data_IF_798011012813
#
_entry.id   IF_798011012813
#
_cell.length_a   1.000
_cell.length_b   1.000
_cell.length_c   1.000
_cell.angle_alpha   90.00
_cell.angle_beta   90.00
_cell.angle_gamma   90.00
#
_symmetry.space_group_name_H-M   'P 1'
#
loop_
_entity.id
_entity.type
_entity.pdbx_description
1 polymer ?
#
# COMPACT_ATOMS: atom_id res chain seq x y z
N UNK A 1 9.29 10.27 -27.84
CA UNK A 1 9.56 9.79 -26.97
C UNK A 1 8.64 9.62 -25.28
N UNK A 2 9.30 11.74 -25.03
CA UNK A 2 8.97 11.90 -23.82
C UNK A 2 7.67 12.11 -23.47
N UNK A 3 6.74 12.43 -24.78
CA UNK A 3 5.37 12.53 -24.76
C UNK A 3 4.48 11.38 -24.10
N UNK A 4 5.50 9.94 -24.68
CA UNK A 4 4.43 8.57 -25.00
C UNK A 4 4.44 8.54 -23.24
N UNK A 5 5.96 8.28 -22.38
CA UNK A 5 6.20 8.03 -21.23
C UNK A 5 5.20 8.90 -20.79
N UNK A 6 5.16 10.37 -20.63
CA UNK A 6 4.50 11.21 -19.56
C UNK A 6 2.95 11.01 -19.49
N UNK A 7 2.44 10.26 -21.03
CA UNK A 7 0.75 10.60 -21.05
C UNK A 7 0.63 8.56 -20.20
N UNK A 8 1.78 7.77 -20.46
CA UNK A 8 1.31 6.55 -20.17
C UNK A 8 1.41 6.42 -18.66
N UNK A 9 2.51 6.95 -17.62
CA UNK A 9 2.11 7.55 -16.37
C UNK A 9 0.86 8.14 -15.94
N UNK A 10 0.29 9.27 -16.87
CA UNK A 10 -0.93 9.99 -16.38
C UNK A 10 -1.71 9.20 -16.65
N UNK A 11 -2.21 8.17 -17.91
CA UNK A 11 -3.24 6.99 -18.11
C UNK A 11 -3.73 6.18 -16.47
N UNK A 12 -1.80 6.23 -15.94
CA UNK A 12 -1.38 5.10 -14.91
C UNK A 12 -2.50 5.39 -13.74
N UNK A 13 -1.44 6.73 -13.51
CA UNK A 13 -2.23 7.24 -12.56
C UNK A 13 -4.10 7.93 -11.92
N UNK A 14 -4.92 7.67 -13.76
CA UNK A 14 -6.12 7.58 -13.19
C UNK A 14 -6.96 6.73 -13.11
N UNK A 15 -6.23 5.46 -13.71
CA UNK A 15 -6.58 4.07 -13.42
C UNK A 15 -6.17 3.37 -12.01
N UNK A 16 -5.26 3.88 -11.30
CA UNK A 16 -5.14 3.75 -9.78
C UNK A 16 -6.01 4.68 -9.16
N UNK A 17 -6.78 5.53 -9.84
CA UNK A 17 -7.54 6.62 -9.18
C UNK A 17 -8.89 5.95 -9.18
N UNK A 18 -8.98 5.34 -10.51
CA UNK A 18 -10.45 4.49 -10.49
C UNK A 18 -10.61 3.51 -9.16
N UNK A 19 -9.72 2.74 -9.10
CA UNK A 19 -9.46 1.68 -8.01
C UNK A 19 -8.74 1.91 -6.62
N UNK A 20 -9.07 3.53 -6.61
CA UNK A 20 -8.93 4.00 -4.98
C UNK A 20 -7.43 4.43 -4.69
N UNK A 21 -6.91 4.14 -5.25
CA UNK A 21 -5.31 4.72 -5.20
C UNK A 21 -5.01 5.84 -5.52
N UNK A 22 -4.93 7.07 -4.45
CA UNK A 22 -4.37 8.31 -5.34
C UNK A 22 -3.03 8.75 -5.19
N UNK A 23 -2.35 9.08 -6.59
CA UNK A 23 -1.37 8.95 -6.36
C UNK A 23 -0.80 10.73 -6.33
N UNK A 24 0.22 11.18 -5.66
CA UNK A 24 0.05 12.77 -5.44
C UNK A 24 1.47 12.85 -5.98
N UNK A 25 2.40 12.09 -6.76
CA UNK A 25 3.31 12.20 -7.15
C UNK A 25 3.47 11.17 -8.12
N UNK A 26 3.64 12.10 -9.60
CA UNK A 26 3.51 11.16 -10.87
C UNK A 26 4.63 9.84 -10.45
N UNK A 27 5.68 10.37 -10.32
CA UNK A 27 7.00 9.65 -10.33
C UNK A 27 6.84 8.76 -9.50
N UNK A 28 5.88 8.35 -8.10
CA UNK A 28 6.03 7.61 -7.49
C UNK A 28 5.51 6.20 -7.65
N UNK A 29 5.07 6.34 -9.28
CA UNK A 29 5.10 4.92 -9.80
C UNK A 29 5.87 3.99 -10.51
N UNK A 30 7.30 4.64 -10.22
CA UNK A 30 8.46 3.76 -10.31
C UNK A 30 8.73 3.60 -9.19
N UNK A 31 8.85 4.28 -8.18
CA UNK A 31 9.24 3.30 -6.66
C UNK A 31 8.50 2.46 -6.62
N UNK A 32 7.09 2.52 -6.78
CA UNK A 32 6.20 1.05 -6.36
C UNK A 32 6.26 -0.19 -7.32
N UNK A 33 6.65 -0.13 -8.46
CA UNK A 33 7.32 -0.66 -9.22
C UNK A 33 8.20 -2.02 -9.51
N UNK A 34 8.97 -0.76 -8.43
CA UNK A 34 10.23 -1.10 -8.21
C UNK A 34 10.33 -1.74 -6.75
N UNK A 35 9.51 -1.49 -6.16
CA UNK A 35 9.28 -1.76 -4.74
C UNK A 35 9.47 -3.53 -4.36
N UNK A 36 10.03 -3.94 -3.65
CA UNK A 36 10.70 -5.08 -3.34
C UNK A 36 10.50 -5.72 -1.34
N UNK A 37 10.05 -4.61 -0.76
CA UNK A 37 9.87 -4.90 0.73
C UNK A 37 8.26 -4.21 1.04
N UNK A 38 7.43 -4.57 1.44
CA UNK A 38 5.87 -3.84 2.00
C UNK A 38 5.61 -3.88 3.36
N UNK A 39 5.72 -3.02 4.52
CA UNK A 39 5.47 -2.68 5.55
C UNK A 39 4.41 -1.87 5.26
N UNK A 40 3.24 -3.09 6.00
CA UNK A 40 1.80 -2.45 6.57
C UNK A 40 1.65 -2.70 8.05
N UNK A 41 0.93 -1.66 8.22
CA UNK A 41 0.40 -1.68 9.64
C UNK A 41 -0.30 -2.84 9.58
N UNK A 42 -0.79 -3.64 10.68
CA UNK A 42 -1.72 -4.16 10.96
C UNK A 42 -2.90 -3.60 11.29
N UNK A 43 -3.42 -2.49 12.21
CA UNK A 43 -4.70 -2.29 12.62
C UNK A 43 -5.34 -1.38 11.34
N UNK A 44 -6.14 -1.37 10.52
CA UNK A 44 -6.70 -0.97 9.25
C UNK A 44 -6.48 -1.77 8.33
N UNK A 45 -5.47 -1.60 8.11
CA UNK A 45 -5.22 -2.34 6.23
C UNK A 45 -5.78 -3.55 6.23
N UNK A 46 -5.28 -4.73 7.63
CA UNK A 46 -5.23 -5.90 7.63
C UNK A 46 -6.56 -6.09 8.58
N UNK A 47 -7.08 -5.93 8.98
CA UNK A 47 -8.66 -5.88 10.46
C UNK A 47 -9.20 -5.06 9.69
N UNK A 48 -10.62 -5.04 9.87
CA UNK A 48 -11.98 -4.14 9.78
C UNK A 48 -12.13 -3.62 10.40
N UNK A 49 -11.05 -3.05 12.10
CA UNK A 49 -11.65 -1.92 12.49
C UNK A 49 -13.04 -1.88 13.37
N UNK A 50 -13.69 -2.93 13.39
CA UNK A 50 -15.10 -3.85 13.82
C UNK A 50 -14.60 -4.59 15.65
N UNK A 51 -14.41 -3.97 16.11
CA UNK A 51 -13.61 -4.65 17.54
C UNK A 51 -14.79 -5.16 17.97
N UNK A 52 -14.30 -6.29 18.65
CA UNK A 52 -15.78 -7.66 19.53
C UNK A 52 -15.06 -7.42 21.21
N UNK A 53 -15.74 -7.75 22.02
CA UNK A 53 -15.08 -7.72 23.12
C UNK A 53 -15.73 -9.47 23.52
N UNK A 54 -15.51 -10.69 24.19
CA UNK A 54 -16.02 -11.73 24.84
C UNK A 54 -15.74 -11.19 26.10
N UNK A 55 -17.30 -11.72 26.72
CA UNK A 55 -17.53 -11.07 28.24
C UNK A 55 -16.56 -12.25 28.84
N UNK A 56 -17.03 -13.24 28.65
CA UNK A 56 -16.25 -14.42 29.40
C UNK A 56 -14.78 -14.59 29.71
N UNK A 57 -13.87 -13.73 28.67
CA UNK A 57 -12.32 -13.51 28.58
C UNK A 57 -12.41 -11.97 29.55
N UNK A 58 -13.19 -11.48 29.78
CA UNK A 58 -13.06 -10.30 30.72
C UNK A 58 -12.12 -10.35 32.60
N UNK A 59 -11.07 -9.90 32.48
CA UNK A 59 -10.50 -10.56 33.49
C UNK A 59 -10.58 -9.11 35.28
N UNK A 60 -10.73 -9.44 35.99
CA UNK A 60 -11.07 -8.74 37.26
C UNK A 60 -10.08 -8.54 38.11
N UNK A 61 -9.55 -7.42 39.03
CA UNK A 61 -8.26 -7.23 39.55
C UNK A 61 -8.95 -7.04 40.94
N UNK A 62 -9.77 -5.73 41.11
CA UNK A 62 -10.08 -5.00 41.98
C UNK A 62 -10.65 -6.31 43.44
N UNK A 63 -10.43 -5.92 44.67
CA UNK A 63 -11.38 -6.36 45.59
C UNK A 63 -12.43 -5.91 46.13
N UNK A 64 -12.75 -4.52 46.06
CA UNK A 64 -14.43 -3.98 45.73
C UNK A 64 -14.98 -3.85 44.45
N UNK A 65 -14.69 -4.79 43.49
CA UNK A 65 -15.45 -4.47 42.41
C UNK A 65 -15.24 -6.12 41.62
N UNK A 66 -15.95 -7.13 42.27
CA UNK A 66 -16.49 -8.48 42.23
C UNK A 66 -16.75 -8.92 40.57
N UNK A 67 -17.70 -7.95 39.96
CA UNK A 67 -18.58 -8.15 38.90
C UNK A 67 -18.29 -7.63 37.88
N UNK A 68 -18.35 -8.26 36.72
CA UNK A 68 -17.52 -8.03 35.50
C UNK A 68 -18.52 -7.18 34.82
N UNK A 69 -19.90 -6.88 34.98
CA UNK A 69 -20.96 -5.95 34.69
C UNK A 69 -20.14 -4.32 34.86
N UNK A 70 -19.71 -4.42 36.64
CA UNK A 70 -19.21 -3.00 36.84
C UNK A 70 -18.32 -2.89 35.91
N UNK A 71 -17.39 -3.45 35.97
CA UNK A 71 -15.87 -3.00 34.40
C UNK A 71 -16.19 -2.63 33.42
N UNK A 72 -17.23 -3.58 32.77
CA UNK A 72 -18.13 -2.70 31.57
C UNK A 72 -18.22 -1.42 31.59
N UNK A 73 -19.67 -1.23 32.63
CA UNK A 73 -20.20 0.11 33.01
C UNK A 73 -19.20 1.18 33.04
N UNK A 74 -17.72 0.72 33.89
CA UNK A 74 -16.55 1.78 33.93
C UNK A 74 -15.87 2.21 32.77
N UNK A 75 -15.82 1.07 32.02
CA UNK A 75 -15.28 1.23 30.45
C UNK A 75 -16.23 1.97 29.40
N UNK A 76 -17.70 2.07 29.61
CA UNK A 76 -18.47 2.75 28.75
C UNK A 76 -18.52 3.92 29.06
N UNK A 77 -18.57 4.45 30.42
CA UNK A 77 -18.50 5.40 31.44
C UNK A 77 -17.26 6.48 30.72
N UNK A 78 -15.96 5.87 30.43
CA UNK A 78 -14.78 6.52 30.37
C UNK A 78 -14.73 6.16 28.38
N UNK A 79 -16.11 6.10 27.86
CA UNK A 79 -16.13 6.07 26.36
C UNK A 79 -17.13 7.23 25.93
N UNK A 80 -16.73 8.18 25.00
CA UNK A 80 -17.86 9.22 24.29
C UNK A 80 -18.80 8.18 23.87
N UNK A 81 -19.72 8.53 24.33
CA UNK A 81 -21.22 8.22 23.48
C UNK A 81 -21.54 8.71 21.96
N UNK A 82 -21.38 9.83 21.73
CA UNK A 82 -21.46 10.54 20.18
C UNK A 82 -20.11 10.95 19.82
N UNK A 83 -20.06 10.43 18.41
CA UNK A 83 -18.56 10.61 17.72
C UNK A 83 -17.69 9.28 17.79
N UNK A 84 -18.12 8.06 18.06
CA UNK A 84 -17.90 7.14 18.62
C UNK A 84 -16.51 6.53 17.35
N UNK A 85 -15.04 6.82 18.21
CA UNK A 85 -13.67 5.69 17.65
C UNK A 85 -14.45 4.62 17.74
N UNK A 86 -13.85 3.44 17.41
CA UNK A 86 -14.03 1.94 16.87
C UNK A 86 -13.85 1.36 18.33
N UNK A 87 -12.99 1.60 19.01
CA UNK A 87 -12.77 0.89 20.90
C UNK A 87 -14.14 1.73 21.35
N UNK A 88 -14.76 2.84 21.11
CA UNK A 88 -16.04 3.27 22.16
C UNK A 88 -16.77 2.51 21.78
N UNK A 89 -17.11 2.25 20.43
CA UNK A 89 -18.55 2.10 19.60
C UNK A 89 -18.64 0.16 20.17
N UNK A 90 -17.21 -0.16 19.96
CA UNK A 90 -17.37 -1.66 20.82
C UNK A 90 -17.90 -1.49 21.94
N UNK A 91 -17.00 -1.08 22.81
CA UNK A 91 -17.64 -0.79 24.38
C UNK A 91 -18.94 -0.55 24.49
N UNK A 92 -19.66 0.26 24.02
CA UNK A 92 -20.84 1.17 24.29
C UNK A 92 -21.89 -0.06 23.29
N UNK A 93 -21.51 -0.67 22.55
CA UNK A 93 -22.16 -2.10 21.98
C UNK A 93 -22.67 -3.05 22.75
N UNK A 94 -21.59 -3.10 24.27
CA UNK A 94 -21.84 -4.53 25.31
C UNK A 94 -23.09 -4.07 26.01
N UNK A 95 -22.94 -3.39 26.55
CA UNK A 95 -24.46 -2.53 26.96
C UNK A 95 -25.81 -2.85 25.77
N UNK A 96 -27.25 -3.57 26.75
CA UNK A 96 -28.45 -3.64 26.13
C UNK A 96 -28.81 -2.49 25.65
N UNK A 97 -28.82 -1.03 26.73
CA UNK A 97 -29.14 -0.08 25.80
C UNK A 97 -27.58 1.36 26.29
N UNK A 98 -27.54 1.97 25.47
CA UNK A 98 -26.51 2.90 25.49
C UNK A 98 -26.68 4.01 26.66
N UNK A 99 -28.42 3.99 27.05
CA UNK A 99 -28.17 5.25 27.82
C UNK A 99 -28.01 4.37 29.17
N UNK A 100 -27.91 3.35 29.68
CA UNK A 100 -27.45 3.16 31.02
C UNK A 100 -26.24 3.81 31.45
N UNK A 101 -24.98 3.82 30.61
CA UNK A 101 -23.95 4.32 30.39
C UNK A 101 -24.08 5.85 31.34
N UNK A 102 -25.41 6.39 31.44
CA UNK A 102 -25.14 7.69 31.55
C UNK A 102 -26.54 7.86 32.81
N UNK A 103 -26.73 6.35 33.07
CA UNK A 103 -27.79 7.00 33.66
C UNK A 103 -27.34 6.89 35.21
N UNK A 104 -28.05 7.43 36.46
CA UNK A 104 -27.51 8.47 37.41
C UNK A 104 -26.48 8.89 37.91
N UNK A 105 -25.91 9.60 36.44
CA UNK A 105 -24.55 9.84 36.40
C UNK A 105 -24.51 11.56 35.87
N UNK A 106 -23.77 12.47 36.37
CA UNK A 106 -24.18 14.05 35.66
C UNK A 106 -22.64 14.07 35.43
N UNK A 107 -22.16 14.11 33.65
CA UNK A 107 -21.11 13.94 33.45
C UNK A 107 -20.60 15.63 33.57
N UNK A 108 -19.49 15.80 34.18
CA UNK A 108 -18.87 17.12 34.27
C UNK A 108 -17.30 17.30 33.74
N UNK A 109 -16.86 16.53 33.22
CA UNK A 109 -15.42 16.58 32.44
C UNK A 109 -15.17 15.76 31.55
N UNK A 110 -14.99 15.39 30.15
CA UNK A 110 -14.33 14.63 29.24
C UNK A 110 -12.92 14.71 28.92
N UNK A 111 -12.43 13.68 29.37
CA UNK A 111 -10.65 13.75 28.68
C UNK A 111 -10.13 12.83 27.48
N UNK A 112 -9.99 13.58 26.64
CA UNK A 112 -10.22 12.70 25.53
C UNK A 112 -9.02 12.16 24.54
N UNK A 113 -9.03 11.22 24.06
CA UNK A 113 -7.82 10.37 23.66
C UNK A 113 -6.91 10.87 23.00
N UNK A 114 -5.37 11.20 23.60
CA UNK A 114 -4.40 11.50 23.05
C UNK A 114 -3.16 10.67 22.97
N UNK A 115 -2.26 10.85 21.87
CA UNK A 115 -1.38 9.72 21.57
C UNK A 115 0.11 9.80 22.46
N UNK A 116 0.19 10.16 23.39
CA UNK A 116 0.64 10.73 24.10
C UNK A 116 0.28 9.86 25.61
N UNK A 117 -0.56 10.45 25.95
CA UNK A 117 -1.34 9.64 27.25
C UNK A 117 -2.61 8.50 26.94
N UNK A 118 -2.24 7.89 25.65
CA UNK A 118 -2.78 6.74 25.57
C UNK A 118 -4.06 6.12 26.44
N UNK A 119 -4.93 7.03 26.56
CA UNK A 119 -6.27 6.67 27.53
C UNK A 119 -7.25 7.88 27.64
N UNK A 120 -8.83 7.04 27.90
CA UNK A 120 -9.39 8.90 28.07
C UNK A 120 -9.93 8.42 29.18
N UNK A 121 -10.51 9.60 29.96
CA UNK A 121 -10.91 9.46 31.12
C UNK A 121 -12.35 10.64 31.54
N UNK A 122 -13.27 9.98 32.08
CA UNK A 122 -14.43 11.08 32.62
C UNK A 122 -14.41 10.75 34.05
N UNK A 123 -14.60 12.83 34.73
CA UNK A 123 -15.23 12.96 35.39
C UNK A 123 -16.71 13.07 35.51
N UNK A 124 -17.07 12.57 37.00
CA UNK A 124 -18.60 12.46 37.01
C UNK A 124 -18.63 12.60 38.45
N UNK A 125 -20.15 13.14 38.56
CA UNK A 125 -21.21 13.00 39.96
C UNK A 125 -21.78 11.87 39.95
N UNK A 126 -21.85 11.19 40.72
CA UNK A 126 -23.40 9.89 41.06
C UNK A 126 -24.11 10.62 41.82
N UNK A 127 -25.23 8.94 41.66
CA UNK A 127 -26.38 9.63 42.69
C UNK A 127 -26.13 10.27 43.89
N UNK A 128 -25.39 9.90 44.56
CA UNK A 128 -25.08 10.02 46.12
C UNK A 128 -24.26 11.63 45.89
N UNK A 129 -24.26 12.06 44.97
CA UNK A 129 -23.42 13.43 45.14
C UNK A 129 -21.71 13.09 44.77
N UNK A 130 -21.06 12.15 45.15
CA UNK A 130 -19.69 11.96 45.23
C UNK A 130 -18.89 12.13 43.60
N UNK A 131 -18.06 12.22 43.95
CA UNK A 131 -17.04 12.77 42.53
C UNK A 131 -16.26 11.18 42.55
N UNK A 132 -16.44 10.47 40.89
CA UNK A 132 -15.61 9.73 40.34
C UNK A 132 -14.96 10.12 39.37
N UNK A 133 -13.81 9.03 38.87
CA UNK A 133 -13.38 9.67 37.83
C UNK A 133 -12.86 8.26 37.37
N UNK A 134 -13.40 7.45 36.31
CA UNK A 134 -13.33 6.60 35.54
C UNK A 134 -11.80 7.37 34.10
N UNK A 135 -11.11 5.92 33.87
CA UNK A 135 -10.08 5.97 32.67
C UNK A 135 -10.05 4.42 32.48
N UNK A 136 -10.23 4.84 31.04
CA UNK A 136 -9.62 3.68 29.84
C UNK A 136 -8.23 4.16 29.50
N UNK A 137 -7.47 2.82 29.16
CA UNK A 137 -6.43 2.90 28.35
C UNK A 137 -5.79 1.88 27.79
N UNK A 138 -4.21 2.13 27.34
CA UNK A 138 -3.13 1.14 26.93
C UNK A 138 -3.07 0.86 28.96
N UNK A 139 -2.77 -0.75 28.95
CA UNK A 139 -3.19 -1.26 30.07
C UNK A 139 -1.45 -0.79 30.87
N UNK A 140 -0.45 -0.51 30.29
CA UNK A 140 0.90 -0.17 31.28
C UNK A 140 0.88 1.45 31.44
N UNK A 141 0.36 2.03 30.49
CA UNK A 141 -0.70 3.45 31.18
C UNK A 141 -1.20 3.73 32.16
N UNK A 142 -2.42 2.64 32.27
CA UNK A 142 -3.11 2.35 33.43
C UNK A 142 -2.36 2.31 34.88
N UNK A 143 -1.48 0.91 34.37
CA UNK A 143 -0.70 0.48 35.63
C UNK A 143 0.15 1.45 36.30
N UNK A 144 0.80 2.43 35.56
CA UNK A 144 1.75 3.37 35.97
C UNK A 144 1.03 4.50 36.54
N UNK A 145 -0.57 4.41 36.56
CA UNK A 145 -1.40 5.71 36.85
C UNK A 145 -1.58 4.82 37.82
N UNK A 146 -2.41 3.60 38.76
CA UNK A 146 -2.21 3.10 39.36
C UNK A 146 -1.45 2.89 40.87
N UNK A 147 -0.16 3.19 40.06
CA UNK A 147 1.24 2.86 40.81
C UNK A 147 1.11 1.11 41.30
N UNK A 148 0.42 0.43 40.82
CA UNK A 148 0.57 -1.36 40.76
C UNK A 148 1.79 -1.89 42.21
N UNK A 149 1.43 -2.99 43.33
CA UNK A 149 2.42 -3.36 43.62
C UNK A 149 2.96 -4.78 42.77
N UNK A 150 4.37 -4.87 42.90
CA UNK A 150 4.65 -5.91 41.84
C UNK A 150 4.30 -7.20 41.93
N UNK A 151 3.41 -7.86 42.99
CA UNK A 151 2.51 -8.75 43.05
C UNK A 151 1.44 -8.72 41.53
N UNK A 152 0.76 -7.74 41.65
CA UNK A 152 -0.65 -7.52 41.05
C UNK A 152 -0.08 -7.06 39.68
N UNK A 153 1.40 -6.25 39.28
CA UNK A 153 1.64 -5.72 37.99
C UNK A 153 1.99 -7.23 37.43
N UNK A 154 3.10 -7.73 38.17
CA UNK A 154 3.04 -9.18 37.49
C UNK A 154 2.08 -9.98 36.83
N UNK A 155 0.75 -10.41 37.57
CA UNK A 155 -0.39 -11.02 37.38
C UNK A 155 -0.94 -10.26 36.12
N UNK A 156 -1.21 -9.01 36.15
CA UNK A 156 -2.02 -8.16 34.98
C UNK A 156 -1.07 -8.49 33.40
N UNK A 157 0.52 -8.54 33.22
CA UNK A 157 1.14 -8.84 32.79
C UNK A 157 1.05 -10.19 32.49
N UNK A 158 0.87 -11.23 32.90
CA UNK A 158 0.68 -12.36 32.81
C UNK A 158 -0.63 -12.55 32.28
N UNK A 159 -1.77 -11.56 32.24
CA UNK A 159 -2.78 -11.47 31.22
C UNK A 159 -3.20 -11.37 30.24
N UNK A 160 -2.22 -10.51 30.10
CA UNK A 160 -1.71 -9.28 28.70
C UNK A 160 -1.43 -10.35 27.71
N UNK A 161 -0.26 -10.98 28.66
CA UNK A 161 0.43 -11.54 27.55
C UNK A 161 -0.64 -13.11 26.89
N UNK A 162 -1.42 -13.53 27.67
CA UNK A 162 -2.53 -14.83 27.76
C UNK A 162 -3.66 -14.41 26.62
N UNK A 163 -3.75 -12.49 26.65
CA UNK A 163 -4.72 -12.27 25.61
C UNK A 163 -3.76 -12.03 24.37
N UNK A 164 -2.32 -11.75 24.01
CA UNK A 164 -2.11 -11.73 22.93
C UNK A 164 -1.64 -13.28 22.55
N UNK A 165 -1.25 -14.31 23.16
CA UNK A 165 -1.51 -15.29 22.48
C UNK A 165 -2.61 -15.95 21.66
N UNK A 166 -3.60 -14.97 21.85
CA UNK A 166 -4.89 -15.34 21.39
C UNK A 166 -5.39 -14.00 20.39
N UNK A 167 -4.06 -13.73 20.09
CA UNK A 167 -4.33 -12.52 19.22
C UNK A 167 -5.59 -11.20 19.75
N UNK A 168 -5.97 -11.28 20.62
CA UNK A 168 -6.53 -10.31 21.98
C UNK A 168 -5.70 -9.21 22.09
N UNK A 169 -6.35 -7.75 21.71
CA UNK A 169 -5.40 -6.62 22.13
C UNK A 169 -6.13 -6.23 23.75
N UNK A 170 -5.27 -5.82 24.56
CA UNK A 170 -5.82 -5.78 26.12
C UNK A 170 -5.97 -4.07 26.48
N UNK A 171 -7.58 -4.10 26.58
CA UNK A 171 -7.42 -2.77 27.55
C UNK A 171 -7.78 -2.51 29.17
N UNK A 172 -7.35 -1.69 29.37
CA UNK A 172 -7.23 -1.68 30.73
C UNK A 172 -8.37 -0.38 31.46
N UNK A 173 -9.28 -0.68 32.80
CA UNK A 173 -9.57 0.04 33.27
C UNK A 173 -9.43 0.17 34.87
N UNK A 174 -9.32 1.68 35.08
CA UNK A 174 -9.17 2.11 36.66
C UNK A 174 -10.03 3.22 36.54
N UNK A 175 -10.74 3.19 38.04
CA UNK A 175 -11.50 4.26 38.81
C UNK A 175 -10.39 5.10 39.79
N UNK A 176 -10.86 6.16 40.14
CA UNK A 176 -10.39 6.93 41.41
C UNK A 176 -12.01 7.37 42.01
N UNK A 177 -11.97 7.83 43.28
CA UNK A 177 -12.39 9.04 44.23
C UNK A 177 -11.83 10.46 44.09
N UNK A 178 -12.55 11.21 43.66
CA UNK A 178 -12.23 13.17 43.82
C UNK A 178 -12.88 13.95 45.26
N UNK A 179 -12.22 13.89 46.11
CA UNK A 179 -12.65 13.62 47.51
C UNK A 179 -13.00 16.02 47.61
N UNK A 180 -11.85 16.18 47.28
CA UNK A 180 -12.11 17.65 46.67
C UNK A 180 -12.87 18.31 45.94
N UNK A 181 -13.86 17.80 45.31
CA UNK A 181 -14.84 17.88 44.40
C UNK A 181 -15.03 19.23 43.38
N UNK A 182 -13.55 19.01 43.38
CA UNK A 182 -12.69 20.30 41.96
C UNK A 182 -12.34 19.87 40.55
N UNK A 183 -12.43 20.20 39.57
CA UNK A 183 -11.89 19.33 38.29
C UNK A 183 -10.71 19.57 38.06
N UNK A 184 -9.92 20.24 38.90
CA UNK A 184 -8.17 20.50 38.56
C UNK A 184 -7.73 19.33 39.71
N UNK A 185 -8.56 19.08 40.61
CA UNK A 185 -7.38 18.13 41.70
C UNK A 185 -7.17 16.85 41.00
N UNK A 186 -5.87 16.90 41.23
CA UNK A 186 -5.05 14.95 41.26
C UNK A 186 -6.23 13.73 41.45
N UNK A 187 -7.51 14.09 42.88
CA UNK A 187 -8.11 12.92 43.42
C UNK A 187 -7.65 12.22 43.67
N UNK A 188 -8.13 10.52 44.60
CA UNK A 188 -7.67 9.85 45.47
C UNK A 188 -6.49 8.88 44.60
N UNK A 189 -5.87 7.95 44.84
CA UNK A 189 -5.36 6.86 44.04
C UNK A 189 -6.35 6.30 43.55
N UNK A 190 -5.40 6.64 41.82
CA UNK A 190 -5.97 5.11 40.52
C UNK A 190 -6.30 3.56 41.57
N UNK A 191 -7.42 2.99 41.77
CA UNK A 191 -7.92 1.56 41.71
C UNK A 191 -8.05 0.59 39.93
N UNK A 192 -7.19 -0.03 39.74
CA UNK A 192 -7.05 -0.60 39.03
C UNK A 192 -8.14 -1.93 39.30
N UNK A 193 -9.24 -1.87 37.76
CA UNK A 193 -10.19 -2.49 37.96
C UNK A 193 -10.40 -3.87 37.42
N UNK A 194 -9.75 -3.49 36.27
CA UNK A 194 -9.76 -4.47 35.52
C UNK A 194 -9.25 -4.52 33.54
N UNK A 195 -9.28 -5.75 32.93
CA UNK A 195 -8.61 -5.82 31.40
C UNK A 195 -10.41 -6.38 30.63
N UNK A 196 -10.10 -5.69 29.61
CA UNK A 196 -10.96 -6.10 28.97
C UNK A 196 -9.86 -6.76 27.40
N UNK A 197 -10.42 -7.71 26.45
CA UNK A 197 -10.50 -8.42 25.81
C UNK A 197 -10.97 -7.78 24.68
N UNK A 198 -9.99 -7.16 23.83
CA UNK A 198 -10.70 -6.51 22.10
C UNK A 198 -10.21 -7.64 21.24
N UNK A 199 -11.33 -8.03 20.21
CA UNK A 199 -10.52 -8.84 19.58
C UNK A 199 -11.01 -8.17 17.39
N UNK A 200 -10.28 -7.93 16.89
CA UNK A 200 -10.18 -6.92 15.63
C UNK A 200 -10.35 -7.97 14.47
N UNK A 201 -11.57 -8.73 13.93
CA UNK A 201 -11.16 -9.66 12.73
C UNK A 201 -10.99 -9.26 11.61
N UNK A 202 -9.97 -9.94 10.81
CA UNK A 202 -9.20 -10.07 10.14
C UNK A 202 -9.74 -9.39 8.93
N UNK A 203 -9.85 -8.95 7.54
CA UNK A 203 -10.68 -8.75 6.19
C UNK A 203 -10.50 -10.49 5.56
N UNK A 204 -11.83 -9.60 4.61
CA UNK A 204 -12.10 -10.99 4.28
C UNK A 204 -10.42 -11.28 3.30
N UNK A 205 -10.28 -10.42 2.44
CA UNK A 205 -9.14 -9.93 1.48
C UNK A 205 -7.61 -10.21 2.03
N UNK A 206 -7.69 -10.08 3.25
CA UNK A 206 -6.46 -9.63 4.10
C UNK A 206 -5.26 -10.69 3.71
N UNK A 207 -5.93 -12.00 3.28
CA UNK A 207 -4.89 -13.35 3.04
C UNK A 207 -4.58 -12.81 1.57
N UNK A 208 -5.54 -12.45 0.54
CA UNK A 208 -4.90 -12.49 -1.05
C UNK A 208 -4.35 -11.21 -0.54
N UNK A 209 -4.64 -9.86 -0.07
CA UNK A 209 -3.44 -8.94 -0.11
C UNK A 209 -2.14 -9.37 0.45
N UNK A 210 -2.07 -10.44 1.54
CA UNK A 210 -0.68 -10.68 1.41
C UNK A 210 -0.21 -11.89 -0.12
N UNK A 211 -0.89 -12.61 -0.34
CA UNK A 211 -0.31 -13.80 -0.88
C UNK A 211 -0.10 -12.87 -2.41
N UNK A 212 -1.01 -11.88 -2.68
CA UNK A 212 -0.52 -11.52 -3.96
C UNK A 212 0.59 -10.51 -4.83
N UNK A 213 0.87 -10.06 -3.60
CA UNK A 213 2.49 -9.17 -3.29
C UNK A 213 3.29 -9.92 -2.69
N UNK A 214 3.11 -11.18 -2.48
CA UNK A 214 4.60 -12.50 -2.29
C UNK A 214 4.73 -13.00 -3.75
N UNK A 215 3.51 -13.57 -4.47
CA UNK A 215 3.61 -14.31 -5.44
C UNK A 215 4.12 -13.59 -6.68
N UNK A 216 4.32 -11.77 -6.80
CA UNK A 216 4.87 -10.66 -7.54
C UNK A 216 6.46 -10.35 -6.63
N UNK A 217 6.69 -10.99 -5.98
CA UNK A 217 8.17 -11.01 -5.37
C UNK A 217 8.15 -9.52 -4.51
N UNK A 218 7.55 -9.35 -3.69
CA UNK A 218 7.00 -8.64 -2.64
C UNK A 218 6.80 -8.89 -1.41
N UNK A 219 7.75 -8.92 -0.48
CA UNK A 219 7.93 -9.69 0.93
C UNK A 219 7.15 -8.24 1.61
N UNK A 220 5.83 -9.12 2.08
CA UNK A 220 5.16 -8.41 3.18
C UNK A 220 5.16 -8.40 4.69
N UNK A 221 5.67 -7.21 5.18
CA UNK A 221 6.03 -7.05 6.86
C UNK A 221 5.05 -6.60 7.34
N UNK A 222 4.69 -7.17 8.21
CA UNK A 222 3.04 -6.91 9.04
C UNK A 222 3.74 -6.21 9.82
N UNK A 223 3.63 -4.87 10.71
CA UNK A 223 3.81 -3.93 11.81
C UNK A 223 2.60 -4.13 12.46
N UNK A 224 3.39 -4.43 13.86
CA UNK A 224 2.25 -4.36 14.80
C UNK A 224 2.37 -2.89 15.70
N UNK A 225 1.39 -2.36 16.70
CA UNK A 225 1.07 -1.36 16.98
C UNK A 225 1.71 -1.10 18.78
N UNK A 226 1.86 -2.95 19.35
CA UNK A 226 1.50 -3.26 20.61
C UNK A 226 3.29 -2.88 21.37
N UNK A 227 3.46 -2.36 22.72
CA UNK A 227 4.47 -1.55 23.34
C UNK A 227 5.57 -2.25 22.65
N UNK A 228 5.93 -3.58 22.81
CA UNK A 228 7.38 -4.44 22.37
C UNK A 228 7.29 -3.99 21.04
N UNK A 229 7.13 -3.39 20.43
CA UNK A 229 7.74 -3.20 18.54
C UNK A 229 7.92 -1.46 18.16
N UNK A 230 7.54 -0.60 19.31
CA UNK A 230 8.02 0.42 18.64
C UNK A 230 9.56 0.62 18.02
N UNK A 231 10.68 0.00 19.17
CA UNK A 231 11.77 0.00 18.90
C UNK A 231 12.26 -0.78 17.71
N UNK A 232 11.69 -1.83 17.50
CA UNK A 232 11.70 -3.08 16.35
C UNK A 232 11.15 -2.03 14.98
N UNK A 233 10.21 -1.19 15.51
CA UNK A 233 9.52 -0.51 14.26
C UNK A 233 10.55 0.46 13.69
N UNK A 234 11.29 1.26 14.34
CA UNK A 234 12.54 1.88 13.79
C UNK A 234 13.69 1.43 13.41
N UNK A 235 13.83 0.10 14.24
CA UNK A 235 14.73 -0.47 13.48
C UNK A 235 14.74 -1.13 12.07
N UNK A 236 13.78 -2.01 12.27
CA UNK A 236 13.17 -2.65 10.92
C UNK A 236 13.24 -1.06 9.61
N UNK A 237 12.37 -0.05 9.80
CA UNK A 237 12.30 1.45 8.89
C UNK A 237 13.53 1.27 8.71
N UNK A 238 14.46 1.38 9.03
CA UNK A 238 16.23 2.07 9.66
C UNK A 238 17.12 0.53 8.53
N UNK A 239 17.05 -0.34 8.81
CA UNK A 239 17.27 -0.96 8.31
C UNK A 239 17.49 -1.73 6.89
N UNK A 240 15.73 -1.51 6.42
CA UNK A 240 15.67 -2.20 5.04
C UNK A 240 16.47 -1.44 4.14
N UNK A 241 16.29 -0.01 4.63
CA UNK A 241 17.03 1.01 3.20
C UNK A 241 18.62 0.86 3.20
N UNK A 242 19.42 0.57 4.47
CA UNK A 242 20.38 0.20 4.29
C UNK A 242 20.97 -1.13 3.83
N UNK A 243 19.92 -2.21 3.59
CA UNK A 243 20.00 -3.24 3.00
C UNK A 243 19.76 -3.32 1.62
N UNK A 244 19.43 -2.18 0.68
CA UNK A 244 19.23 -1.61 -0.39
C UNK A 244 18.01 -2.27 -1.13
N UNK A 245 17.01 -2.60 -0.02
CA UNK A 245 15.85 -2.50 -0.31
C UNK A 245 14.92 -1.36 -0.40
N UNK A 246 13.87 -1.59 -1.77
CA UNK A 246 12.52 -0.19 -1.29
C UNK A 246 11.65 -0.51 -1.02
N UNK A 247 11.44 0.29 -0.01
CA UNK A 247 10.50 0.24 0.91
C UNK A 247 9.24 0.61 1.19
N UNK A 248 8.06 -0.08 0.51
CA UNK A 248 6.42 0.89 0.90
C UNK A 248 6.18 0.32 2.47
N UNK A 249 5.70 1.80 2.73
CA UNK A 249 4.95 1.34 4.05
C UNK A 249 3.38 1.94 3.58
N UNK A 250 2.74 1.11 4.45
CA UNK A 250 1.07 1.37 4.01
C UNK A 250 0.27 1.96 4.96
N UNK A 251 -0.77 2.62 5.00
CA UNK A 251 -1.69 2.72 5.95
C UNK A 251 -3.10 2.21 5.43
N UNK A 252 -3.19 1.83 4.03
CA UNK A 252 -4.44 0.74 3.21
C UNK A 252 -3.17 1.06 1.89
N UNK A 253 -3.30 -0.11 1.26
CA UNK A 253 -2.71 -0.33 -0.58
C UNK A 253 -1.73 -1.28 -1.09
N UNK A 254 -2.18 -2.77 -0.42
CA UNK A 254 -1.55 -3.71 -1.27
C UNK A 254 -2.33 -4.23 -2.68
N UNK A 255 -3.30 -3.66 -2.63
CA UNK A 255 -4.10 -3.98 -3.95
C UNK A 255 -4.05 -3.57 -5.40
N UNK A 256 -3.00 -2.38 -4.92
CA UNK A 256 -2.73 -2.03 -6.48
C UNK A 256 -1.19 -2.16 -7.37
N UNK A 257 -0.02 -3.26 -6.89
CA UNK A 257 0.56 -3.54 -7.17
C UNK A 257 0.78 -3.93 -8.42
N UNK A 258 -0.18 -5.00 -9.11
CA UNK A 258 -0.38 -5.62 -10.27
C UNK A 258 -0.68 -4.37 -11.23
N UNK A 259 -1.37 -3.64 -11.03
CA UNK A 259 -1.71 -2.42 -12.34
C UNK A 259 -0.48 -1.64 -12.56
N UNK A 260 0.56 -1.48 -11.35
CA UNK A 260 1.75 -0.72 -11.23
C UNK A 260 2.97 -1.49 -12.07
N UNK A 261 2.91 -2.44 -11.91
CA UNK A 261 4.09 -3.49 -12.50
C UNK A 261 3.82 -3.62 -14.23
N UNK A 262 2.27 -3.50 -14.57
CA UNK A 262 1.79 -3.83 -16.01
C UNK A 262 2.65 -2.57 -16.70
N UNK A 263 1.66 -1.26 -16.23
CA UNK A 263 2.14 -0.12 -17.03
C UNK A 263 3.58 0.22 -17.23
N UNK A 264 4.21 -0.37 -16.29
CA UNK A 264 6.17 0.00 -15.70
C UNK A 264 6.43 -0.92 -17.16
N UNK A 265 5.98 -1.99 -16.87
CA UNK A 265 6.22 -2.88 -18.53
C UNK A 265 6.00 -2.26 -19.54
N UNK A 266 4.26 -1.61 -20.13
CA UNK A 266 4.49 -1.34 -21.04
C UNK A 266 5.71 0.21 -21.55
N UNK A 267 6.24 0.65 -20.34
CA UNK A 267 6.94 1.71 -20.72
C UNK A 267 9.00 1.28 -21.37
N UNK A 268 8.92 0.07 -20.60
CA UNK A 268 10.12 -1.01 -21.08
C UNK A 268 9.71 -0.82 -22.61
N UNK A 269 8.80 -1.84 -22.76
CA UNK A 269 8.73 -2.48 -24.13
C UNK A 269 8.59 -0.66 -25.28
N UNK A 270 7.76 0.22 -25.19
CA UNK A 270 8.23 1.43 -25.62
C UNK A 270 9.80 1.62 -25.98
N UNK A 271 10.20 1.88 -24.45
CA UNK A 271 11.93 2.62 -24.72
C UNK A 271 12.64 1.58 -25.81
N UNK A 272 12.37 0.08 -25.23
CA UNK A 272 13.25 -0.93 -26.31
C UNK A 272 13.00 -0.88 -27.93
N UNK A 273 11.49 -0.63 -28.09
CA UNK A 273 10.73 0.40 -29.67
C UNK A 273 11.65 0.95 -30.34
N UNK A 274 11.94 1.99 -29.42
CA UNK A 274 12.23 2.91 -30.21
C UNK A 274 13.65 3.11 -30.19
N UNK A 275 14.52 2.61 -29.39
CA UNK A 275 16.04 2.17 -29.84
C UNK A 275 16.29 1.38 -30.66
N UNK A 276 15.56 0.49 -30.67
CA UNK A 276 15.75 0.14 -32.30
C UNK A 276 15.58 -0.11 -33.29
N UNK A 277 14.25 1.33 -33.16
CA UNK A 277 14.55 2.14 -34.48
C UNK A 277 15.21 2.65 -35.10
N UNK A 278 15.67 3.38 -33.83
CA UNK A 278 16.73 4.21 -34.10
C UNK A 278 17.94 3.56 -34.62
N UNK A 279 17.94 2.54 -34.13
CA UNK A 279 19.83 1.70 -34.66
C UNK A 279 19.26 1.08 -35.85
N UNK A 280 18.35 0.81 -35.96
CA UNK A 280 17.85 0.16 -38.02
C UNK A 280 17.85 1.37 -38.63
N UNK A 281 17.52 2.00 -38.62
CA UNK A 281 17.68 3.50 -39.37
C UNK A 281 19.06 4.17 -39.41
N UNK A 282 20.05 4.01 -38.06
CA UNK A 282 21.05 4.19 -38.36
C UNK A 282 21.75 3.69 -38.92
N UNK A 283 21.71 2.37 -38.59
CA UNK A 283 22.58 1.37 -39.04
C UNK A 283 22.63 1.33 -40.57
N UNK A 284 21.49 1.51 -41.33
CA UNK A 284 21.07 1.70 -43.14
C UNK A 284 21.59 2.52 -43.40
N UNK A 285 21.77 3.46 -42.81
CA UNK A 285 22.43 5.43 -43.54
C UNK A 285 23.42 5.34 -43.38
N UNK A 286 24.38 4.69 -42.36
CA UNK A 286 25.92 4.42 -42.39
C UNK A 286 26.84 3.49 -42.82
N UNK A 287 25.74 1.84 -42.92
CA UNK A 287 26.24 1.29 -44.09
C UNK A 287 26.33 0.62 -45.27
N UNK A 288 24.98 1.70 -45.64
CA UNK A 288 24.51 1.74 -47.12
C UNK A 288 24.13 3.48 -47.18
N UNK A 289 25.61 3.97 -48.42
CA UNK A 289 24.98 4.97 -49.34
C UNK A 289 24.27 5.03 -50.01
N UNK A 290 22.97 4.88 -49.96
CA UNK A 290 21.80 5.05 -50.96
C UNK A 290 20.98 6.11 -50.19
N UNK A 291 20.74 6.98 -51.24
CA UNK A 291 19.43 8.08 -50.80
C UNK A 291 18.31 7.68 -50.71
N UNK A 292 17.70 7.17 -49.95
CA UNK A 292 16.46 6.84 -49.47
C UNK A 292 15.72 8.33 -49.40
N UNK A 293 14.65 8.56 -50.33
CA UNK A 293 13.93 9.35 -50.75
C UNK A 293 13.37 10.07 -49.57
N UNK A 294 13.44 11.00 -48.91
CA UNK A 294 13.32 11.82 -47.69
C UNK A 294 11.44 11.95 -47.27
N UNK A 295 11.09 11.90 -48.49
CA UNK A 295 9.36 12.51 -48.28
C UNK A 295 8.67 10.55 -47.73
N UNK A 296 9.69 9.53 -48.02
CA UNK A 296 9.44 8.58 -47.75
C UNK A 296 9.78 8.39 -46.03
N UNK A 297 10.97 8.46 -45.78
CA UNK A 297 11.23 8.63 -44.53
C UNK A 297 10.25 9.42 -43.52
N UNK A 298 10.27 10.25 -44.19
CA UNK A 298 8.78 11.30 -43.26
C UNK A 298 7.88 10.73 -43.24
N UNK A 299 7.12 10.06 -44.39
CA UNK A 299 5.77 9.10 -44.14
C UNK A 299 6.25 8.15 -43.05
N UNK A 300 7.13 7.31 -43.12
CA UNK A 300 7.26 6.56 -41.81
C UNK A 300 7.34 6.79 -40.33
N UNK A 301 8.16 8.18 -40.46
CA UNK A 301 8.02 8.64 -39.44
C UNK A 301 6.70 9.31 -38.32
N UNK A 302 5.84 9.75 -39.44
CA UNK A 302 4.66 10.33 -38.95
C UNK A 302 3.50 8.90 -38.94
N UNK A 303 3.73 7.85 -39.42
CA UNK A 303 2.76 6.77 -39.37
C UNK A 303 3.52 5.59 -37.72
N UNK A 304 4.92 5.78 -37.40
CA UNK A 304 5.41 5.50 -36.31
C UNK A 304 4.95 6.45 -35.34
N UNK A 305 4.68 7.64 -35.28
CA UNK A 305 4.15 8.43 -34.64
C UNK A 305 2.70 8.38 -34.07
N UNK A 306 1.94 7.94 -34.98
CA UNK A 306 0.60 7.96 -35.15
C UNK A 306 0.16 6.42 -34.34
N UNK A 307 0.73 5.55 -34.42
CA UNK A 307 0.94 4.34 -33.84
C UNK A 307 1.07 3.80 -33.19
N UNK A 308 2.41 4.68 -32.48
CA UNK A 308 2.96 4.65 -31.23
C UNK A 308 1.98 4.87 -29.68
N UNK A 309 1.38 6.29 -30.36
CA UNK A 309 0.11 6.20 -28.84
C UNK A 309 -1.08 5.32 -28.77
N UNK A 310 -0.58 4.27 -29.42
CA UNK A 310 -1.45 2.83 -29.05
C UNK A 310 -0.46 2.29 -27.73
N UNK A 311 0.29 2.20 -27.91
CA UNK A 311 1.06 1.57 -26.68
C UNK A 311 1.26 1.80 -25.27
N UNK A 312 0.47 3.48 -25.15
CA UNK A 312 0.08 3.69 -23.93
C UNK A 312 -1.35 3.00 -23.23
N UNK A 313 -2.14 2.51 -24.46
CA UNK A 313 -3.33 1.48 -23.79
C UNK A 313 -3.28 0.17 -23.78
N UNK A 314 -1.41 -0.16 -24.16
CA UNK A 314 -1.54 -1.69 -24.26
C UNK A 314 -1.88 -2.02 -22.62
N UNK A 315 -1.85 -3.66 -22.61
CA UNK A 315 -2.18 -4.35 -21.75
C UNK A 315 -1.89 -5.26 -21.78
N UNK A 316 -0.49 -5.13 -21.19
CA UNK A 316 1.28 -5.72 -21.03
C UNK A 316 0.77 -6.61 -19.63
N UNK A 317 1.25 -7.94 -19.91
CA UNK A 317 1.57 -8.63 -18.20
C UNK A 317 1.87 -8.11 -17.37
N UNK A 318 1.84 -8.47 -16.05
CA UNK A 318 3.09 -7.49 -14.98
C UNK A 318 4.03 -8.63 -14.92
N UNK A 319 5.12 -8.09 -14.73
CA UNK A 319 6.47 -8.71 -13.87
C UNK A 319 6.06 -9.50 -13.09
N UNK A 320 6.42 -10.94 -13.01
CA UNK A 320 6.38 -11.68 -11.47
C UNK A 320 7.84 -11.45 -11.07
N UNK A 321 8.25 -10.60 -10.97
CA UNK A 321 9.56 -9.70 -9.45
C UNK A 321 9.41 -8.44 -9.13
N UNK A 322 10.62 -7.77 -8.61
CA UNK A 322 10.30 -6.40 -8.68
C UNK A 322 11.21 -5.82 -9.56
N UNK A 323 11.18 -4.81 -10.32
CA UNK A 323 12.17 -4.10 -11.71
C UNK A 323 12.62 -3.29 -11.51
N UNK A 324 13.68 -3.29 -11.63
CA UNK A 324 14.39 -1.96 -12.14
C UNK A 324 14.78 -1.93 -13.24
N UNK A 325 15.15 -0.03 -13.48
CA UNK A 325 15.08 0.38 -15.07
C UNK A 325 16.81 -0.13 -15.01
N UNK A 326 17.02 -1.35 -16.03
CA UNK A 326 18.23 -1.73 -16.55
C UNK A 326 18.59 -1.02 -17.79
N UNK A 327 18.80 0.59 -17.44
CA UNK A 327 18.76 0.64 -18.79
C UNK A 327 20.02 -0.13 -19.94
N UNK A 328 21.03 -0.61 -19.48
CA UNK A 328 21.76 -1.97 -19.87
C UNK A 328 21.26 -2.96 -20.29
N UNK A 329 20.54 -3.71 -19.84
CA UNK A 329 19.27 -4.61 -20.52
C UNK A 329 18.62 -3.91 -22.10
N UNK A 330 17.98 -2.93 -21.30
CA UNK A 330 16.88 -2.51 -22.60
C UNK A 330 18.07 -1.93 -23.33
N UNK A 331 19.20 -1.27 -23.72
CA UNK A 331 19.70 -0.60 -24.59
C UNK A 331 19.94 -2.32 -25.44
N UNK A 332 20.74 -3.02 -24.65
CA UNK A 332 20.99 -4.25 -25.44
C UNK A 332 20.61 -5.20 -26.39
N UNK A 333 18.89 -5.10 -25.65
CA UNK A 333 17.83 -5.83 -26.38
C UNK A 333 17.72 -4.91 -27.37
N UNK A 334 17.39 -3.60 -27.41
CA UNK A 334 17.09 -2.54 -28.14
C UNK A 334 18.31 -2.98 -29.40
N UNK A 335 19.29 -2.65 -29.36
CA UNK A 335 20.52 -2.91 -30.16
C UNK A 335 20.58 -4.19 -31.05
N UNK A 336 20.43 -5.02 -30.71
CA UNK A 336 19.97 -6.55 -30.57
C UNK A 336 18.88 -6.79 -32.08
N UNK A 337 17.58 -6.21 -31.56
CA UNK A 337 16.53 -6.17 -32.19
C UNK A 337 16.82 -5.18 -33.49
N UNK A 338 17.20 -3.95 -33.28
CA UNK A 338 17.57 -3.19 -34.39
C UNK A 338 18.63 -3.19 -35.73
N UNK A 339 19.66 -4.10 -35.04
CA UNK A 339 20.79 -4.70 -35.67
C UNK A 339 20.22 -5.94 -36.71
N UNK A 340 19.33 -6.37 -35.73
CA UNK A 340 19.02 -7.84 -36.33
C UNK A 340 17.83 -7.49 -37.34
N UNK A 341 17.02 -6.55 -37.52
CA UNK A 341 16.03 -5.54 -38.96
C UNK A 341 16.88 -5.06 -39.72
N UNK A 342 17.93 -4.16 -38.95
CA UNK A 342 18.94 -3.73 -40.22
C UNK A 342 19.02 -4.57 -41.45
N UNK A 343 20.04 -5.58 -41.09
CA UNK A 343 20.78 -7.00 -41.40
C UNK A 343 19.37 -8.07 -42.49
N UNK A 344 18.05 -7.97 -41.77
CA UNK A 344 17.02 -8.14 -42.59
C UNK A 344 16.77 -7.75 -43.40
N UNK A 345 16.62 -6.01 -43.49
CA UNK A 345 16.21 -5.11 -44.65
C UNK A 345 17.72 -5.01 -45.54
N UNK A 346 18.96 -5.49 -45.39
CA UNK A 346 19.76 -5.49 -46.16
C UNK A 346 20.32 -7.19 -47.12
N UNK A 347 19.42 -8.23 -46.54
CA UNK A 347 19.63 -9.32 -46.89
C UNK A 347 18.24 -9.21 -48.49
N UNK A 348 16.93 -8.50 -47.82
CA UNK A 348 15.55 -8.24 -48.71
C UNK A 348 16.40 -7.34 -49.86
N UNK A 349 17.06 -6.17 -49.77
CA UNK A 349 17.42 -5.37 -50.69
C UNK A 349 17.93 -6.19 -51.23
N UNK A 350 18.89 -7.13 -51.37
CA UNK A 350 20.11 -7.57 -52.12
C UNK A 350 20.09 -8.92 -52.80
N UNK A 351 18.79 -9.58 -52.07
CA UNK A 351 17.60 -10.38 -52.56
C UNK A 351 16.81 -9.57 -53.72
N UNK A 352 15.88 -8.75 -53.98
CA UNK A 352 15.35 -7.71 -54.67
C UNK A 352 15.89 -7.25 -56.00
N UNK A 353 17.48 -6.97 -55.20
CA UNK A 353 18.30 -6.02 -56.66
C UNK A 353 19.23 -7.14 -57.59
N UNK A 354 20.26 -7.83 -56.62
CA UNK A 354 20.99 -8.69 -57.46
C UNK A 354 20.77 -10.06 -57.65
N UNK A 355 19.84 -10.68 -57.07
CA UNK A 355 19.26 -11.98 -57.93
C UNK A 355 17.71 -12.07 -58.59
N UNK A 356 17.83 -13.19 -58.92
CA UNK A 356 16.09 -13.32 -59.95
C UNK A 356 15.22 -13.78 -58.39
N UNK A 357 15.23 -14.10 -57.49
CA UNK A 357 14.81 -14.67 -56.21
C UNK A 357 13.44 -14.29 -56.40
N UNK A 358 13.21 -12.94 -56.13
CA UNK A 358 11.70 -12.73 -56.12
C UNK A 358 10.87 -13.04 -57.60
N UNK A 359 11.52 -12.80 -58.63
CA UNK A 359 11.30 -13.08 -60.01
C UNK A 359 11.10 -14.24 -60.30
N UNK A 360 11.68 -15.44 -60.23
CA UNK A 360 11.24 -16.75 -60.32
C UNK A 360 10.29 -17.22 -59.57
N UNK A 361 10.05 -16.89 -58.39
CA UNK A 361 8.73 -17.45 -57.63
C UNK A 361 7.56 -16.36 -57.79
N UNK A 362 7.18 -15.31 -58.13
CA UNK A 362 6.21 -14.86 -58.18
C UNK A 362 5.43 -14.91 -60.00
N UNK A 363 5.79 -15.52 -60.28
CA UNK A 363 5.64 -16.43 -61.72
C UNK A 363 6.07 -15.14 -63.17
N UNK A 364 6.55 -13.87 -62.59
CA UNK A 364 6.45 -12.82 -63.47
C UNK A 364 7.51 -12.70 -63.98
N UNK A 365 8.02 -13.37 -65.13
CA UNK A 365 9.25 -13.21 -66.36
C UNK A 365 8.67 -12.12 -67.16
N UNK A 366 9.89 -10.67 -66.62
CA UNK A 366 9.98 -9.56 -66.97
C UNK A 366 10.99 -9.23 -67.40
N UNK A 367 11.61 -9.26 -68.28
CA UNK A 367 13.22 -8.76 -68.85
C UNK A 367 13.88 -7.61 -68.83
N UNK A 368 13.06 -6.62 -67.74
CA UNK A 368 13.57 -5.39 -67.76
C UNK A 368 13.60 -4.94 -65.96
N UNK A 369 14.52 -5.69 -65.53
CA UNK A 369 15.37 -5.44 -64.25
C UNK A 369 15.34 -3.79 -63.31
N UNK A 370 14.87 -3.12 -64.13
CA UNK A 370 14.44 -1.58 -62.98
C UNK A 370 13.52 -1.42 -62.63
N UNK A 371 12.42 -2.11 -63.18
CA UNK A 371 10.82 -1.55 -63.01
C UNK A 371 10.37 -1.83 -61.71
N UNK A 372 10.88 -3.16 -61.20
CA UNK A 372 9.55 -3.35 -60.27
C UNK A 372 10.23 -1.96 -58.88
N UNK A 373 10.68 -1.85 -58.55
CA UNK A 373 11.21 -0.70 -57.37
C UNK A 373 10.36 0.60 -58.32
N UNK A 374 10.06 1.30 -59.26
CA UNK A 374 9.78 1.94 -59.49
C UNK A 374 8.11 2.16 -59.95
N UNK A 375 7.84 0.67 -60.02
CA UNK A 375 5.89 0.42 -60.16
C UNK A 375 5.95 0.63 -58.65
N UNK A 376 6.55 0.13 -57.21
CA UNK A 376 6.06 0.63 -55.53
C UNK A 376 6.22 1.84 -55.54
N UNK A 377 7.18 2.40 -56.29
CA UNK A 377 6.97 4.10 -55.29
C UNK A 377 7.43 4.96 -56.98
N UNK A 378 6.28 5.53 -57.15
CA UNK A 378 6.47 6.28 -58.25
C UNK A 378 6.60 7.98 -58.46
N UNK A 379 7.86 8.22 -57.84
CA UNK A 379 8.41 9.25 -57.87
C UNK A 379 9.81 9.23 -58.56
N UNK A 380 10.14 10.14 -59.51
CA UNK A 380 11.67 10.03 -59.99
C UNK A 380 12.55 10.58 -59.17
N UNK A 381 13.47 9.64 -58.91
CA UNK A 381 14.77 9.92 -58.04
C UNK A 381 15.87 11.09 -59.12
N UNK A 382 15.43 12.24 -58.89
CA UNK A 382 16.72 13.21 -59.90
C UNK A 382 17.97 12.90 -59.16
#
# INVERSE_FOLDING_TARGET
MPTVLAVTMAIGCHRLSQQGAITTRITAYEDMARMDVLCSDKTGPLTLNKLSVDKNLIEVFGKDVTDMDTVILLAVRAARVENQDAIAACIVGMLGDPKEAREGTTELHFLPFNPVDKRTAITYIDSDGNWHRDSKGAPERIIELCKLRADVKNRVHASIDRFFERDLHSLAVATQEVPEKTKESGGGPWKFVGLLPLFDPPRHDSAEAIRLPLDLGVNVKIIVGDQLAIEHKYEIVKKLPERKHICGMTGDGVNDVPALKAIFQSMKSYTIYAISITIHFVLLALVWKYDFPRFMVLIIAVLNEGTVRTISKDRVKPSPGPYSWELGEIFATGIVLGTYLAIMTVVFFRAAHKTDFFSLRTGHINTNKPRIIYSLFPFPVR
#
